data_IF_664984384706
#
_entry.id   IF_664984384706
#
_cell.length_a   1.000
_cell.length_b   1.000
_cell.length_c   1.000
_cell.angle_alpha   90.00
_cell.angle_beta   90.00
_cell.angle_gamma   90.00
#
_symmetry.space_group_name_H-M   'P 1'
#
loop_
_entity.id
_entity.type
_entity.pdbx_description
1 polymer ?
#
# COMPACT_ATOMS: atom_id res chain seq x y z
N UNK A 1 -31.19 6.62 -42.97
CA UNK A 1 -30.02 6.11 -42.66
C UNK A 1 -28.98 6.88 -41.73
N UNK A 2 -29.78 7.94 -41.24
CA UNK A 2 -28.92 8.88 -40.16
C UNK A 2 -29.14 8.30 -38.56
N UNK A 3 -30.28 7.78 -38.46
CA UNK A 3 -30.58 7.50 -36.76
C UNK A 3 -29.20 6.49 -36.28
N UNK A 4 -29.09 5.52 -36.93
CA UNK A 4 -28.16 4.38 -37.25
C UNK A 4 -26.98 4.88 -36.37
N UNK A 5 -26.30 6.15 -37.21
CA UNK A 5 -25.10 6.59 -36.73
C UNK A 5 -24.82 7.44 -35.60
N UNK A 6 -26.31 8.21 -34.96
CA UNK A 6 -26.33 8.62 -34.09
C UNK A 6 -26.41 7.66 -32.81
N UNK A 7 -26.75 6.61 -33.01
CA UNK A 7 -26.57 5.86 -31.56
C UNK A 7 -25.30 5.08 -31.29
N UNK A 8 -24.49 4.87 -32.40
CA UNK A 8 -23.19 4.35 -32.52
C UNK A 8 -22.12 5.15 -31.68
N UNK A 9 -22.08 6.61 -31.96
CA UNK A 9 -21.64 7.61 -31.49
C UNK A 9 -21.95 8.25 -30.19
N UNK A 10 -23.25 7.88 -29.24
CA UNK A 10 -23.25 7.40 -27.96
C UNK A 10 -22.97 6.67 -27.13
N UNK A 11 -23.07 5.65 -27.65
CA UNK A 11 -22.32 4.29 -27.05
C UNK A 11 -20.77 4.24 -27.35
N UNK A 12 -19.97 5.01 -27.79
CA UNK A 12 -18.90 5.15 -27.88
C UNK A 12 -18.18 6.32 -26.64
N UNK A 13 -19.25 7.55 -26.57
CA UNK A 13 -18.73 8.13 -25.69
C UNK A 13 -19.04 7.52 -23.93
N UNK A 14 -19.67 6.44 -23.81
CA UNK A 14 -20.16 6.17 -22.49
C UNK A 14 -19.34 4.90 -22.47
N UNK A 15 -18.19 4.38 -23.12
CA UNK A 15 -16.96 3.59 -23.29
C UNK A 15 -15.57 4.54 -22.74
N UNK A 16 -15.78 5.66 -22.55
CA UNK A 16 -14.77 6.20 -21.63
C UNK A 16 -14.97 6.45 -20.09
N UNK A 17 -14.60 5.55 -19.59
CA UNK A 17 -14.21 5.50 -18.12
C UNK A 17 -13.04 6.32 -17.68
N UNK A 18 -13.68 7.23 -17.15
CA UNK A 18 -12.84 8.65 -16.69
C UNK A 18 -11.94 7.97 -15.17
N UNK A 19 -10.88 7.72 -15.62
CA UNK A 19 -10.04 7.18 -14.56
C UNK A 19 -9.52 8.77 -13.53
N UNK A 20 -10.87 8.56 -12.52
CA UNK A 20 -10.46 9.95 -11.35
C UNK A 20 -9.38 9.48 -10.68
N UNK A 21 -8.16 10.04 -10.83
CA UNK A 21 -6.94 10.56 -10.09
C UNK A 21 -6.92 11.45 -8.96
N UNK A 22 -7.05 10.74 -7.91
CA UNK A 22 -6.75 11.90 -6.63
C UNK A 22 -5.70 12.13 -6.15
N UNK A 23 -4.78 13.39 -6.44
CA UNK A 23 -3.51 13.43 -6.10
C UNK A 23 -3.49 13.86 -3.96
N UNK A 24 -3.07 13.01 -3.67
CA UNK A 24 -2.80 13.17 -1.93
C UNK A 24 -1.50 13.14 -1.78
N UNK A 25 -1.56 14.48 -1.06
CA UNK A 25 -0.53 15.02 -0.50
C UNK A 25 -0.06 14.30 0.68
N UNK A 26 0.58 13.55 1.37
CA UNK A 26 0.30 12.47 2.71
C UNK A 26 1.95 13.24 2.85
N UNK A 27 2.05 13.84 4.22
CA UNK A 27 3.37 14.90 5.08
C UNK A 27 4.27 13.43 5.64
N UNK A 28 5.76 13.60 5.36
CA UNK A 28 6.69 12.40 6.04
C UNK A 28 6.95 13.50 7.15
N UNK A 29 7.09 12.24 8.29
CA UNK A 29 7.98 12.28 9.30
C UNK A 29 8.94 11.43 9.72
N UNK A 30 9.94 12.13 10.96
CA UNK A 30 11.00 11.15 11.43
C UNK A 30 10.41 10.47 12.80
N UNK A 31 10.97 8.98 12.63
CA UNK A 31 10.82 8.60 14.38
C UNK A 31 11.75 9.35 15.40
N UNK A 32 12.72 8.20 16.23
CA UNK A 32 13.65 9.03 17.05
C UNK A 32 14.59 8.44 15.98
N UNK A 33 14.88 7.74 15.46
CA UNK A 33 16.32 6.83 15.10
C UNK A 33 16.33 7.51 13.41
N UNK A 34 15.41 8.74 13.52
CA UNK A 34 15.92 9.76 12.07
C UNK A 34 15.67 8.80 11.18
N UNK A 35 14.87 7.45 11.04
CA UNK A 35 14.08 6.87 10.20
C UNK A 35 12.79 7.46 10.02
N UNK A 36 13.09 7.40 8.28
CA UNK A 36 11.56 8.75 7.42
C UNK A 36 10.24 7.33 7.63
N UNK A 37 9.35 8.21 7.64
CA UNK A 37 7.71 7.41 7.69
C UNK A 37 6.94 8.02 7.21
N UNK A 38 6.01 7.44 6.09
CA UNK A 38 4.47 8.42 6.07
C UNK A 38 3.22 7.56 6.70
N UNK A 39 2.22 8.54 7.50
CA UNK A 39 1.08 7.94 7.74
C UNK A 39 -0.18 8.18 7.29
N UNK A 40 -0.89 7.17 6.49
CA UNK A 40 -2.08 7.19 5.25
C UNK A 40 -3.56 6.29 6.04
N UNK A 41 -4.61 6.79 6.34
CA UNK A 41 -5.53 5.52 6.80
C UNK A 41 -5.08 4.67 7.87
N UNK A 42 -4.73 4.98 8.67
CA UNK A 42 -4.05 5.18 9.89
C UNK A 42 -3.06 3.54 9.91
N UNK A 43 -2.43 3.38 8.16
CA UNK A 43 -1.16 2.62 8.02
C UNK A 43 0.04 3.21 8.09
N UNK A 44 1.24 3.15 8.49
CA UNK A 44 2.35 3.68 8.82
C UNK A 44 2.88 2.50 7.81
N UNK A 45 3.77 3.96 7.06
CA UNK A 45 4.31 3.66 5.88
C UNK A 45 5.75 3.62 5.78
N UNK A 46 6.89 3.07 6.08
CA UNK A 46 8.74 3.44 5.75
C UNK A 46 8.84 2.23 4.93
N UNK A 47 10.40 2.92 4.49
CA UNK A 47 11.26 2.41 3.89
C UNK A 47 12.62 1.57 4.53
N UNK A 48 12.96 1.12 4.77
CA UNK A 48 14.26 0.73 5.56
C UNK A 48 15.31 0.58 4.30
N UNK A 49 16.71 0.80 4.62
CA UNK A 49 17.97 0.71 3.90
C UNK A 49 18.06 -0.28 2.72
N UNK A 50 17.63 -1.37 3.15
CA UNK A 50 17.68 -2.15 2.34
C UNK A 50 16.36 -2.55 0.81
N UNK A 51 15.50 -1.74 0.88
CA UNK A 51 14.15 -1.56 -0.19
C UNK A 51 13.39 -2.48 0.54
N UNK A 52 13.11 -2.61 1.43
CA UNK A 52 11.77 -3.26 2.02
C UNK A 52 11.39 -2.23 2.89
N UNK A 53 9.91 -2.49 2.36
CA UNK A 53 8.42 -1.54 2.83
C UNK A 53 8.18 -2.37 3.85
N UNK A 54 7.45 -1.62 4.50
CA UNK A 54 6.80 -2.19 5.72
C UNK A 54 5.62 -0.91 5.65
N UNK A 55 4.36 -1.94 5.78
CA UNK A 55 3.29 -1.23 6.07
C UNK A 55 2.81 -1.79 7.09
N UNK A 56 1.90 -0.96 8.42
CA UNK A 56 1.40 -0.99 9.66
C UNK A 56 0.53 -0.99 10.23
N UNK A 57 -0.64 -1.31 10.57
CA UNK A 57 -1.38 -0.99 11.30
C UNK A 57 -1.43 -1.02 12.85
N UNK A 58 -2.74 -0.88 13.75
CA UNK A 58 -2.91 -0.87 15.15
C UNK A 58 -2.57 -2.44 15.22
N UNK A 59 -2.83 -3.43 14.59
CA UNK A 59 -2.86 -4.87 15.22
C UNK A 59 -2.15 -6.15 14.00
N UNK A 60 -1.28 -5.16 12.65
CA UNK A 60 -1.03 -5.97 11.98
C UNK A 60 0.55 -5.17 11.60
N UNK A 61 1.48 -6.04 10.46
CA UNK A 61 2.72 -5.86 9.78
C UNK A 61 2.76 -6.71 8.79
N UNK A 62 3.07 -6.06 7.64
CA UNK A 62 2.99 -6.70 6.70
C UNK A 62 4.44 -5.93 5.92
N UNK A 63 5.56 -7.12 5.58
CA UNK A 63 6.69 -6.98 4.92
C UNK A 63 6.74 -7.20 3.53
N UNK A 64 7.46 -6.64 2.92
CA UNK A 64 7.64 -6.32 1.59
C UNK A 64 9.10 -5.86 0.80
N UNK A 65 9.38 -6.68 0.36
CA UNK A 65 11.02 -6.70 -0.35
C UNK A 65 11.17 -6.59 -2.05
N UNK A 66 11.43 -4.88 -1.67
CA UNK A 66 11.98 -4.39 -2.84
C UNK A 66 12.74 -4.02 -3.51
N UNK A 67 13.25 -5.09 -2.87
CA UNK A 67 14.83 -5.34 -3.95
C UNK A 67 14.73 -5.41 -5.43
N UNK A 68 15.91 -4.50 -6.11
CA UNK A 68 15.41 -4.27 -7.63
C UNK A 68 15.57 -6.15 -8.15
N UNK A 69 15.08 -6.24 -9.35
CA UNK A 69 14.69 -7.19 -10.33
C UNK A 69 16.31 -7.72 -10.57
N UNK A 70 16.58 -9.11 -10.28
CA UNK A 70 17.82 -9.84 -11.31
C UNK A 70 17.87 -9.89 -12.48
N UNK A 71 18.52 -10.15 -13.12
CA UNK A 71 19.05 -10.00 -14.65
C UNK A 71 18.09 -11.60 -15.16
N UNK A 72 17.96 -12.55 -14.84
CA UNK A 72 17.10 -13.57 -14.56
C UNK A 72 15.40 -13.15 -14.93
N UNK A 73 15.22 -12.46 -13.77
CA UNK A 73 13.31 -12.01 -13.42
C UNK A 73 13.36 -11.19 -14.70
N UNK A 74 14.34 -10.22 -15.08
CA UNK A 74 13.87 -9.25 -16.09
C UNK A 74 14.25 -9.87 -17.46
N UNK A 75 14.54 -11.31 -17.46
CA UNK A 75 14.83 -11.48 -18.75
C UNK A 75 13.33 -13.04 -19.03
N UNK A 76 12.83 -13.34 -18.06
CA UNK A 76 11.93 -14.37 -17.83
C UNK A 76 10.77 -13.92 -17.41
N UNK A 77 10.56 -11.97 -17.23
CA UNK A 77 9.60 -11.46 -17.16
C UNK A 77 8.26 -12.33 -15.85
N UNK A 78 9.45 -12.98 -15.14
CA UNK A 78 8.58 -13.42 -14.14
C UNK A 78 9.76 -13.55 -12.71
N UNK A 79 9.15 -13.67 -11.46
CA UNK A 79 10.16 -13.70 -10.07
C UNK A 79 8.61 -13.65 -9.15
N UNK A 80 9.16 -13.31 -7.59
CA UNK A 80 8.42 -13.28 -6.49
C UNK A 80 9.07 -12.97 -5.47
N UNK A 81 8.83 -12.26 -4.78
CA UNK A 81 9.49 -11.65 -3.24
C UNK A 81 8.07 -12.21 -2.30
N UNK A 82 8.89 -12.25 -1.05
CA UNK A 82 8.51 -12.91 0.13
C UNK A 82 8.25 -11.86 0.73
N UNK A 83 6.90 -12.24 1.08
CA UNK A 83 5.85 -11.21 1.96
C UNK A 83 5.67 -11.79 3.21
N UNK A 84 5.77 -11.38 4.04
CA UNK A 84 5.51 -11.46 5.51
C UNK A 84 4.67 -10.63 6.37
N UNK A 85 3.37 -11.37 6.69
CA UNK A 85 2.57 -10.51 7.61
C UNK A 85 2.23 -11.20 8.70
N UNK A 86 2.61 -9.96 9.75
CA UNK A 86 2.32 -10.50 11.23
C UNK A 86 1.28 -9.62 11.79
N UNK A 87 0.34 -10.53 12.25
CA UNK A 87 -1.12 -9.88 12.85
C UNK A 87 -0.83 -10.63 14.56
N UNK A 88 -0.75 -9.64 15.44
CA UNK A 88 -1.38 -9.73 17.22
C UNK A 88 -2.97 -9.94 17.27
N UNK A 89 -3.27 -11.26 17.44
CA UNK A 89 -4.01 -11.91 18.12
C UNK A 89 -4.29 -10.74 19.50
N UNK A 90 -4.93 -9.58 19.76
CA UNK A 90 -5.40 -9.64 20.83
C UNK A 90 -6.31 -10.57 21.21
N UNK A 91 -6.23 -11.04 22.36
CA UNK A 91 -6.78 -11.50 23.55
C UNK A 91 -7.07 -10.48 24.93
N UNK A 92 -7.88 -10.07 24.45
CA UNK A 92 -8.99 -9.22 24.93
C UNK A 92 -9.30 -9.88 26.79
N UNK A 93 -8.20 -8.87 27.60
CA UNK A 93 -8.38 -9.07 28.99
C UNK A 93 -9.26 -7.90 29.26
N UNK A 94 -10.38 -7.61 29.55
CA UNK A 94 -11.14 -6.23 29.76
C UNK A 94 -11.06 -5.36 31.13
N UNK A 95 -10.10 -6.44 31.87
CA UNK A 95 -9.69 -5.56 33.11
C UNK A 95 -8.03 -4.94 33.68
N UNK A 96 -7.67 -4.51 32.71
CA UNK A 96 -6.06 -3.86 31.84
C UNK A 96 -6.86 -2.72 31.11
N UNK A 97 -7.06 -2.00 31.88
CA UNK A 97 -6.89 -0.14 30.70
C UNK A 97 -6.01 -0.76 29.95
N UNK A 98 -5.77 0.27 28.37
CA UNK A 98 -5.51 0.30 27.12
C UNK A 98 -3.91 1.03 27.73
N UNK A 99 -2.90 0.34 27.48
CA UNK A 99 -1.70 0.54 27.24
C UNK A 99 -1.12 0.10 25.93
N UNK A 100 -0.94 1.05 24.94
CA UNK A 100 -0.66 0.85 23.91
C UNK A 100 1.34 1.02 24.28
N UNK A 101 1.70 -0.25 24.45
CA UNK A 101 3.35 0.31 24.27
C UNK A 101 3.73 -0.08 22.98
N UNK A 102 4.64 1.08 22.49
CA UNK A 102 5.21 1.11 21.35
C UNK A 102 6.57 0.51 21.76
N UNK A 103 6.92 -0.79 21.11
CA UNK A 103 8.30 -1.35 21.37
C UNK A 103 9.43 -0.38 21.88
N UNK A 104 10.28 -0.42 22.33
CA UNK A 104 11.13 0.37 22.47
C UNK A 104 12.26 0.26 21.09
#
# INVERSE_FOLDING_TARGET
MAYSIITIFSLFILSISTVMTKLIHIPIKFDKYDNMYTEFENLDFYLIHNLTLIIKDDICATIIDFTRPTDVEIQTKSGYRNVTDTCGIWIKNPSKGLRSRRPE
#
